data_IF_265867344917
#
_entry.id   IF_265867344917
#
_cell.length_a   1.000
_cell.length_b   1.000
_cell.length_c   1.000
_cell.angle_alpha   90.00
_cell.angle_beta   90.00
_cell.angle_gamma   90.00
#
_symmetry.space_group_name_H-M   'P 1'
#
loop_
_entity.id
_entity.type
_entity.pdbx_description
1 polymer ?
#
# COMPACT_ATOMS: atom_id res chain seq x y z
N UNK A 1 5.64 -2.86 3.62
CA UNK A 1 6.81 -2.72 4.87
C UNK A 1 6.12 -3.14 6.01
N UNK A 2 6.38 -4.14 6.53
CA UNK A 2 5.70 -4.69 8.06
C UNK A 2 6.06 -3.95 9.08
N UNK A 3 5.03 -3.44 9.76
CA UNK A 3 5.32 -3.08 11.38
C UNK A 3 6.59 -3.83 11.80
N UNK A 4 6.48 -4.95 11.90
CA UNK A 4 7.66 -5.72 12.65
C UNK A 4 9.27 -5.48 12.08
N UNK A 5 9.45 -4.57 10.79
CA UNK A 5 10.75 -4.38 10.08
C UNK A 5 10.88 -2.66 10.33
N UNK A 6 10.38 -1.91 11.04
CA UNK A 6 10.48 -0.36 11.16
C UNK A 6 10.98 -0.89 12.75
N UNK A 7 12.25 0.48 12.68
CA UNK A 7 13.31 0.39 14.01
C UNK A 7 12.52 1.06 14.94
N UNK A 8 11.79 2.66 14.03
CA UNK A 8 11.72 4.30 14.79
C UNK A 8 10.73 4.09 15.43
N UNK A 9 9.41 3.12 15.67
CA UNK A 9 8.77 3.17 16.58
C UNK A 9 7.82 1.95 16.56
N UNK A 10 7.32 1.62 18.18
CA UNK A 10 6.97 0.09 18.79
C UNK A 10 6.69 -0.46 17.20
N UNK A 11 6.28 -1.45 16.79
CA UNK A 11 5.64 -2.24 16.31
C UNK A 11 4.59 -2.75 16.36
N UNK A 12 3.16 -2.31 15.59
CA UNK A 12 1.77 -2.29 15.80
C UNK A 12 1.40 -3.37 14.82
N UNK A 13 0.97 -4.26 14.72
CA UNK A 13 0.15 -5.33 14.06
C UNK A 13 -1.04 -4.69 13.54
N UNK A 14 -1.88 -3.49 13.53
CA UNK A 14 -2.80 -2.97 13.06
C UNK A 14 -2.53 -1.46 11.85
N UNK A 15 -1.31 -1.83 11.82
CA UNK A 15 -1.03 -0.46 10.96
C UNK A 15 -0.04 -1.53 9.80
N UNK A 16 0.29 -0.32 8.32
CA UNK A 16 1.35 -1.08 7.84
C UNK A 16 1.81 0.23 7.19
N UNK A 17 3.33 0.25 6.71
CA UNK A 17 3.82 1.47 5.92
C UNK A 17 3.92 1.66 4.56
N UNK A 18 3.60 2.42 4.28
CA UNK A 18 3.75 2.67 2.44
C UNK A 18 5.14 3.36 2.72
N UNK A 19 5.73 3.05 1.51
CA UNK A 19 7.20 3.40 1.82
C UNK A 19 7.15 4.52 0.18
N UNK A 20 7.90 5.74 0.09
CA UNK A 20 8.42 6.32 -1.28
C UNK A 20 9.95 6.45 -0.81
N UNK A 21 10.24 5.85 -2.28
CA UNK A 21 11.46 6.17 -2.44
C UNK A 21 12.25 6.57 -3.16
N UNK A 22 13.23 7.60 -3.08
CA UNK A 22 13.64 8.12 -4.54
C UNK A 22 15.27 9.07 -4.44
N UNK A 23 16.01 8.41 -5.32
CA UNK A 23 17.61 8.86 -5.18
C UNK A 23 17.28 10.72 -5.83
N UNK A 24 18.32 11.39 -5.23
CA UNK A 24 18.89 11.33 -3.72
C UNK A 24 18.16 11.90 -2.48
N UNK A 25 16.97 11.26 -2.52
CA UNK A 25 16.26 11.71 -1.76
C UNK A 25 15.84 11.00 -0.51
N UNK A 26 15.59 11.04 0.97
CA UNK A 26 15.31 10.33 2.05
C UNK A 26 14.36 9.46 1.82
N UNK A 27 13.82 8.38 1.88
CA UNK A 27 12.46 7.46 2.04
C UNK A 27 11.86 8.09 2.84
N UNK A 28 10.61 8.66 2.44
CA UNK A 28 9.17 8.83 3.42
C UNK A 28 8.16 7.50 3.65
N UNK A 29 7.81 7.13 4.84
CA UNK A 29 7.09 6.26 5.03
C UNK A 29 5.56 7.09 5.77
N UNK A 30 4.51 6.40 5.16
CA UNK A 30 3.27 6.84 5.61
C UNK A 30 2.39 5.44 6.12
N UNK A 31 1.70 5.88 7.51
CA UNK A 31 1.53 5.21 8.63
C UNK A 31 -0.19 4.84 8.02
N UNK A 32 -0.43 3.71 7.39
CA UNK A 32 -1.67 3.13 7.16
C UNK A 32 -2.72 1.82 7.67
N UNK A 33 -3.72 2.20 8.21
CA UNK A 33 -4.44 0.87 8.82
C UNK A 33 -4.19 -0.47 7.76
N UNK A 34 -3.67 -1.21 8.43
CA UNK A 34 -3.36 -2.88 8.21
C UNK A 34 -4.56 -3.70 7.52
N UNK A 35 -5.28 -2.74 6.61
CA UNK A 35 -6.38 -3.42 5.84
C UNK A 35 -5.72 -3.97 4.08
N UNK A 36 -6.81 -4.96 4.34
CA UNK A 36 -6.44 -5.27 2.47
C UNK A 36 -6.16 -4.54 1.75
N UNK A 37 -5.32 -3.74 0.41
CA UNK A 37 -5.24 -2.92 -0.53
C UNK A 37 -5.48 -3.59 -1.75
N UNK A 38 -6.43 -2.81 -2.34
CA UNK A 38 -7.05 -3.37 -3.77
C UNK A 38 -5.69 -3.41 -4.69
N UNK A 39 -4.81 -4.79 -5.17
CA UNK A 39 -3.83 -5.17 -6.03
C UNK A 39 -4.34 -4.79 -7.54
N UNK A 40 -5.61 -5.02 -7.81
CA UNK A 40 -5.99 -4.92 -9.28
C UNK A 40 -5.01 -3.68 -10.17
N UNK A 41 -4.69 -3.92 -11.18
CA UNK A 41 -4.42 -2.70 -12.01
C UNK A 41 -4.87 -1.15 -12.31
N UNK A 42 -6.29 -1.50 -12.12
CA UNK A 42 -7.99 -0.40 -12.33
C UNK A 42 -7.85 0.52 -10.83
N UNK A 43 -7.19 -0.33 -10.03
CA UNK A 43 -7.64 0.70 -8.64
C UNK A 43 -6.23 0.91 -7.81
N UNK A 44 -4.81 0.66 -8.83
CA UNK A 44 -4.06 1.97 -8.28
C UNK A 44 -3.11 2.56 -9.27
N UNK A 45 -2.79 3.41 -8.93
CA UNK A 45 -2.18 4.39 -10.06
C UNK A 45 -0.87 4.91 -9.42
N UNK A 46 0.16 5.36 -10.64
CA UNK A 46 1.32 5.92 -9.91
C UNK A 46 1.74 6.82 -11.38
N UNK A 47 2.32 8.13 -10.96
CA UNK A 47 2.84 9.11 -11.79
C UNK A 47 4.00 9.45 -11.57
N UNK A 48 4.76 9.52 -12.25
CA UNK A 48 6.01 10.33 -12.46
C UNK A 48 6.19 11.22 -13.26
N UNK A 49 6.23 12.86 -13.24
CA UNK A 49 6.35 13.71 -13.51
C UNK A 49 7.82 14.46 -13.46
N UNK A 50 8.79 14.04 -14.50
CA UNK A 50 10.34 14.46 -14.47
C UNK A 50 9.61 15.69 -14.41
N UNK A 51 9.02 16.91 -15.01
CA UNK A 51 9.59 18.20 -15.44
C UNK A 51 9.57 18.83 -14.37
N UNK A 52 7.78 18.57 -13.81
CA UNK A 52 7.47 18.93 -12.27
C UNK A 52 8.20 18.50 -11.30
N UNK A 53 8.82 17.51 -11.44
CA UNK A 53 9.63 16.59 -10.14
C UNK A 53 8.25 16.33 -9.26
N UNK A 54 7.74 15.45 -9.83
CA UNK A 54 6.06 15.29 -8.76
C UNK A 54 5.72 13.87 -8.58
N UNK A 55 5.48 12.95 -7.85
CA UNK A 55 5.25 11.39 -7.62
C UNK A 55 4.18 11.98 -7.50
N UNK A 56 2.96 11.44 -8.05
CA UNK A 56 1.91 10.92 -7.82
C UNK A 56 1.84 9.52 -7.66
N UNK A 57 0.90 8.99 -6.26
CA UNK A 57 0.25 7.60 -5.86
C UNK A 57 -0.85 7.58 -5.09
N UNK A 58 -2.03 6.61 -5.84
CA UNK A 58 -2.98 6.66 -5.44
C UNK A 58 -3.11 4.84 -5.23
N UNK A 59 -3.88 4.74 -4.03
CA UNK A 59 -4.03 3.57 -3.19
C UNK A 59 -5.49 3.36 -2.81
N UNK A 60 -5.78 2.15 -3.34
CA UNK A 60 -7.49 2.15 -2.13
C UNK A 60 -7.90 1.21 -1.67
N UNK A 61 -7.85 0.98 -0.67
CA UNK A 61 -8.84 0.16 0.21
C UNK A 61 -9.46 -1.00 -0.64
N UNK A 62 -9.18 -2.08 -0.08
CA UNK A 62 -10.39 -3.11 -0.58
C UNK A 62 -11.69 -2.79 0.36
N UNK A 63 -12.69 -2.91 -0.59
CA UNK A 63 -14.47 -2.53 -0.19
C UNK A 63 -14.16 -4.10 0.31
N UNK A 64 -15.63 -3.80 1.20
CA UNK A 64 -16.04 -5.01 2.76
C UNK A 64 -16.11 -5.98 1.67
N UNK A 65 -17.26 -6.09 0.30
CA UNK A 65 -17.95 -6.61 -0.81
C UNK A 65 -16.66 -7.94 -1.31
N UNK A 66 -15.63 -6.78 -1.59
CA UNK A 66 -13.90 -7.69 -2.24
C UNK A 66 -13.91 -8.37 -0.88
N UNK A 67 -13.60 -8.09 -0.06
CA UNK A 67 -12.74 -8.57 0.99
C UNK A 67 -13.69 -10.20 1.48
N UNK A 68 -14.89 -9.76 1.26
CA UNK A 68 -15.52 -10.97 1.14
C UNK A 68 -15.89 -12.40 0.15
N UNK A 69 -14.95 -12.00 -1.00
CA UNK A 69 -14.68 -12.71 -1.74
C UNK A 69 -13.49 -13.55 -1.78
N UNK A 70 -12.58 -12.67 -1.24
CA UNK A 70 -11.22 -13.23 -1.12
C UNK A 70 -11.12 -14.42 0.35
N UNK A 71 -11.57 -14.08 0.98
CA UNK A 71 -11.85 -14.58 2.49
C UNK A 71 -12.30 -16.25 2.32
N UNK A 72 -13.66 -16.68 1.33
CA UNK A 72 -13.91 -17.62 0.56
C UNK A 72 -12.72 -18.78 -0.22
N UNK A 73 -12.35 -19.39 0.72
CA UNK A 73 -11.04 -20.40 0.20
C UNK A 73 -11.76 -21.50 -0.89
N UNK A 74 -11.21 -21.37 -1.85
CA UNK A 74 -11.56 -21.53 -3.51
C UNK A 74 -12.67 -20.79 -4.83
N UNK A 75 -12.25 -19.66 -4.15
CA UNK A 75 -12.51 -18.77 -5.49
C UNK A 75 -11.72 -17.89 -6.02
N UNK A 76 -10.34 -18.49 -5.89
CA UNK A 76 -9.25 -18.12 -7.10
C UNK A 76 -9.55 -18.97 -8.22
N UNK A 77 -10.40 -18.02 -9.24
CA UNK A 77 -10.27 -18.15 -10.45
C UNK A 77 -8.92 -18.69 -11.11
N UNK A 78 -8.97 -19.53 -12.34
CA UNK A 78 -7.93 -19.79 -12.90
C UNK A 78 -7.85 -18.91 -13.95
#
# INVERSE_FOLDING_TARGET
MNAFTQHIEEPDKNFQYLLVAAEPYETVGFKIPARELDKREDRQFCFWDPDAKEYWIQVMFMTERAERFNAAPGLTAR
#
